data_IF_948183116843
#
_entry.id   IF_948183116843
#
_cell.length_a   1.000
_cell.length_b   1.000
_cell.length_c   1.000
_cell.angle_alpha   90.00
_cell.angle_beta   90.00
_cell.angle_gamma   90.00
#
_symmetry.space_group_name_H-M   'P 1'
#
loop_
_entity.id
_entity.type
_entity.pdbx_description
1 polymer ?
#
# COMPACT_ATOMS: atom_id res chain seq x y z
N UNK A 1 -8.00 14.15 -31.24
CA UNK A 1 -8.03 12.26 -30.83
C UNK A 1 -7.61 12.28 -29.51
N UNK A 2 -7.92 11.94 -29.05
CA UNK A 2 -7.73 11.10 -27.60
C UNK A 2 -6.79 10.25 -27.58
N UNK A 3 -5.58 10.37 -27.22
CA UNK A 3 -4.17 9.36 -27.10
C UNK A 3 -4.16 8.16 -25.69
N UNK A 4 -3.89 6.89 -26.36
CA UNK A 4 -4.48 5.82 -25.38
C UNK A 4 -3.08 5.98 -24.44
N UNK A 5 -3.18 5.78 -23.21
CA UNK A 5 -1.94 5.58 -22.56
C UNK A 5 -2.55 4.73 -21.61
N UNK A 6 -1.53 3.56 -21.05
CA UNK A 6 -1.90 2.50 -21.01
C UNK A 6 -0.56 2.07 -19.87
N UNK A 7 -1.09 1.51 -18.14
CA UNK A 7 0.13 1.36 -17.17
C UNK A 7 0.74 -0.16 -17.23
N UNK A 8 2.28 0.39 -17.34
CA UNK A 8 2.97 -0.94 -17.82
C UNK A 8 3.77 -1.79 -16.91
N UNK A 9 3.40 -0.85 -15.39
CA UNK A 9 3.99 -1.54 -14.12
C UNK A 9 3.20 -0.64 -12.97
N UNK A 10 3.05 -1.92 -11.79
CA UNK A 10 2.47 -0.74 -10.47
C UNK A 10 3.65 -1.72 -9.34
N UNK A 11 3.86 -1.26 -8.63
CA UNK A 11 4.57 -0.68 -7.04
C UNK A 11 3.89 -0.15 -6.21
N UNK A 12 4.22 -0.73 -4.75
CA UNK A 12 3.50 0.67 -3.81
C UNK A 12 4.31 0.01 -1.89
N UNK A 13 4.40 0.85 -1.05
CA UNK A 13 4.51 0.33 0.04
C UNK A 13 3.56 0.94 0.60
N UNK A 14 2.91 0.29 1.67
CA UNK A 14 2.07 1.08 2.74
C UNK A 14 1.82 -0.18 3.84
N UNK A 15 0.76 0.77 4.77
CA UNK A 15 0.49 -0.15 5.96
C UNK A 15 0.18 -1.87 5.89
N UNK A 16 -0.68 -1.91 4.77
CA UNK A 16 -0.83 -3.18 4.06
C UNK A 16 0.04 -3.90 3.66
N UNK A 17 1.17 -3.51 3.22
CA UNK A 17 2.55 -4.23 2.97
C UNK A 17 3.71 -3.35 1.82
N UNK A 18 4.53 -4.23 1.69
CA UNK A 18 5.75 -3.65 1.01
C UNK A 18 5.89 -4.34 -1.06
N UNK A 19 4.68 -4.81 -1.17
CA UNK A 19 4.49 -5.30 -2.52
C UNK A 19 3.06 -5.70 -3.00
N UNK A 20 2.67 -5.91 -4.62
CA UNK A 20 1.36 -5.80 -5.12
C UNK A 20 0.89 -7.14 -4.37
N UNK A 21 1.10 -8.13 -4.40
CA UNK A 21 0.74 -9.10 -3.93
C UNK A 21 -0.09 -9.01 -2.42
N UNK A 22 1.26 -8.67 -1.28
CA UNK A 22 1.07 -8.56 0.19
C UNK A 22 -0.32 -7.29 0.32
N UNK A 23 -0.85 -6.17 -0.72
CA UNK A 23 -1.02 -5.03 -0.69
C UNK A 23 -2.51 -5.47 -0.53
N UNK A 24 -2.69 -6.56 -1.87
CA UNK A 24 -3.84 -6.70 -2.54
C UNK A 24 -4.62 -8.12 -1.33
N UNK A 25 -3.82 -8.70 -0.93
CA UNK A 25 -4.10 -10.06 -0.08
C UNK A 25 -4.65 -9.36 0.78
N UNK A 26 -4.26 -8.28 1.78
CA UNK A 26 -4.77 -7.56 2.97
C UNK A 26 -6.03 -7.22 2.48
N UNK A 27 -6.19 -6.52 1.07
CA UNK A 27 -7.45 -5.25 0.87
C UNK A 27 -8.54 -6.99 0.94
N UNK A 28 -8.28 -7.38 0.19
CA UNK A 28 -8.97 -8.14 0.01
C UNK A 28 -9.89 -9.35 1.18
N UNK A 29 -9.02 -9.27 2.06
CA UNK A 29 -9.48 -9.80 3.56
C UNK A 29 -10.10 -8.78 4.77
N UNK A 30 -10.08 -7.25 4.27
CA UNK A 30 -10.79 -6.31 4.91
C UNK A 30 -10.08 -6.23 5.97
N UNK A 31 -8.41 -6.00 6.33
CA UNK A 31 -7.96 -5.55 7.23
C UNK A 31 -7.61 -4.53 6.81
N UNK A 32 -7.59 -3.61 8.35
CA UNK A 32 -7.11 -2.46 8.06
C UNK A 32 -5.99 -2.15 9.05
N UNK A 33 -4.95 -1.45 7.91
CA UNK A 33 -3.53 -1.41 8.94
C UNK A 33 -3.65 0.13 9.20
N UNK A 34 -4.83 1.00 9.64
CA UNK A 34 -4.93 1.98 10.66
C UNK A 34 -4.67 1.48 11.94
N UNK A 35 -3.93 1.77 13.11
CA UNK A 35 -3.33 1.13 14.37
C UNK A 35 -2.86 2.82 14.94
N UNK A 36 -2.75 2.39 16.86
CA UNK A 36 -2.31 4.24 17.36
C UNK A 36 -0.59 3.64 16.65
N UNK A 37 -0.09 4.83 16.88
CA UNK A 37 1.74 4.94 16.95
C UNK A 37 2.09 4.79 17.89
N UNK A 38 3.09 3.27 17.85
CA UNK A 38 3.56 2.45 19.09
C UNK A 38 5.10 3.08 18.99
N UNK A 39 5.91 3.33 17.91
CA UNK A 39 7.28 4.16 17.29
C UNK A 39 7.25 5.68 17.44
N UNK A 40 7.01 6.40 18.69
CA UNK A 40 7.11 7.84 18.57
C UNK A 40 8.76 7.88 18.90
N UNK A 41 9.33 6.93 19.44
CA UNK A 41 11.05 7.52 19.72
C UNK A 41 11.47 7.68 18.51
N UNK A 42 11.42 7.19 17.12
CA UNK A 42 11.77 6.82 16.30
C UNK A 42 12.66 8.54 15.61
N UNK A 43 11.87 9.67 16.58
CA UNK A 43 11.96 10.76 15.71
C UNK A 43 12.11 11.43 17.16
N UNK A 44 13.44 11.27 17.87
CA UNK A 44 13.85 12.44 18.78
C UNK A 44 15.22 12.97 18.48
#
# INVERSE_FOLDING_TARGET
MHKRVVITGIGGICGLGTNVPAIWGEMRAGRSAIGPIVNSELHD
#
